data_IF_553277527859
#
_entry.id   IF_553277527859
#
_cell.length_a   1.000
_cell.length_b   1.000
_cell.length_c   1.000
_cell.angle_alpha   90.00
_cell.angle_beta   90.00
_cell.angle_gamma   90.00
#
_symmetry.space_group_name_H-M   'P 1'
#
loop_
_entity.id
_entity.type
_entity.pdbx_description
1 polymer ?
#
# COMPACT_ATOMS: atom_id res chain seq x y z
N UNK A 1 13.59 -9.35 3.24
CA UNK A 1 13.27 -8.08 3.10
C UNK A 1 14.06 -6.46 3.65
N UNK A 2 14.86 -6.44 4.10
CA UNK A 2 15.84 -5.50 4.58
C UNK A 2 16.94 -5.53 3.41
N UNK A 3 16.96 -5.98 2.33
CA UNK A 3 18.11 -5.95 1.15
C UNK A 3 17.33 -5.56 0.13
N UNK A 4 16.01 -5.45 0.43
CA UNK A 4 14.55 -4.96 -0.40
C UNK A 4 14.96 -3.52 -0.01
N UNK A 5 14.70 -3.25 1.15
CA UNK A 5 14.51 -1.96 1.56
C UNK A 5 15.84 -0.95 1.46
N UNK A 6 17.34 -2.08 1.20
CA UNK A 6 18.31 -1.17 1.09
C UNK A 6 18.29 -0.90 -0.25
N UNK A 7 17.92 -1.16 -0.77
CA UNK A 7 17.95 -0.91 -2.59
C UNK A 7 17.01 0.58 -2.51
N UNK A 8 15.83 0.53 -2.12
CA UNK A 8 14.80 1.44 -2.47
C UNK A 8 15.59 2.80 -1.47
N UNK A 9 16.14 2.30 -0.31
CA UNK A 9 16.75 3.32 -0.03
C UNK A 9 17.73 4.02 -0.42
N UNK A 10 18.73 3.50 -1.05
CA UNK A 10 20.01 3.90 -1.79
C UNK A 10 19.47 4.84 -2.78
N UNK A 11 18.47 4.21 -3.84
CA UNK A 11 17.42 5.09 -4.84
C UNK A 11 17.12 6.42 -4.54
N UNK A 12 16.34 5.87 -3.16
CA UNK A 12 15.95 7.31 -2.31
C UNK A 12 16.70 8.24 -2.42
N UNK A 13 18.07 7.88 -1.77
CA UNK A 13 18.99 9.16 -0.82
C UNK A 13 19.50 9.67 -2.29
N UNK A 14 19.73 8.95 -3.39
CA UNK A 14 20.14 9.45 -4.64
C UNK A 14 19.09 10.46 -5.20
N UNK A 15 17.85 9.88 -5.52
CA UNK A 15 17.32 10.46 -6.49
C UNK A 15 15.77 11.56 -5.77
N UNK A 16 15.17 10.86 -4.36
CA UNK A 16 14.04 11.79 -4.07
C UNK A 16 14.50 11.42 -1.90
N UNK A 17 15.52 12.44 -1.94
CA UNK A 17 16.02 12.44 -0.78
C UNK A 17 14.76 13.05 0.65
N UNK A 18 13.68 13.71 0.38
CA UNK A 18 12.86 14.31 0.39
C UNK A 18 11.97 13.04 1.08
N UNK A 19 11.65 12.53 0.42
CA UNK A 19 10.99 10.93 0.75
C UNK A 19 11.77 10.11 1.77
N UNK A 20 12.88 10.17 1.66
CA UNK A 20 13.43 9.00 2.26
C UNK A 20 13.77 9.34 3.72
N UNK A 21 13.31 10.71 3.97
CA UNK A 21 13.36 11.93 5.53
C UNK A 21 12.56 11.47 6.24
N UNK A 22 11.12 11.04 5.20
CA UNK A 22 10.00 11.27 5.50
C UNK A 22 9.93 9.47 6.11
N UNK A 23 10.24 8.82 5.76
CA UNK A 23 10.00 7.44 6.45
C UNK A 23 10.82 7.54 8.05
N UNK A 24 9.45 6.93 8.71
CA UNK A 24 10.09 6.85 9.86
C UNK A 24 10.53 5.58 10.34
N UNK A 25 11.42 5.63 11.26
CA UNK A 25 11.67 4.22 12.48
C UNK A 25 10.78 3.14 12.34
N UNK A 26 11.65 2.07 12.21
CA UNK A 26 10.98 0.48 12.02
C UNK A 26 10.52 0.39 13.51
N UNK A 27 8.85 -0.03 13.10
CA UNK A 27 7.99 -0.85 14.50
C UNK A 27 8.85 -1.32 15.07
N UNK A 28 8.61 -0.87 16.47
CA UNK A 28 8.57 -2.37 17.65
C UNK A 28 7.61 -3.12 17.67
N UNK A 29 8.26 -4.28 18.43
CA UNK A 29 7.31 -5.80 18.66
C UNK A 29 5.68 -5.70 19.13
N UNK A 30 5.83 -4.47 19.92
CA UNK A 30 4.68 -4.09 20.80
C UNK A 30 3.61 -3.76 20.08
N UNK A 31 4.48 -2.45 19.09
CA UNK A 31 3.65 -1.84 18.05
C UNK A 31 2.87 -2.75 17.15
N UNK A 32 3.68 -3.84 16.76
CA UNK A 32 3.23 -4.84 15.56
C UNK A 32 2.11 -6.14 16.69
N UNK A 33 2.68 -6.48 17.30
CA UNK A 33 1.75 -7.36 18.51
C UNK A 33 0.69 -6.69 19.05
N UNK A 34 0.16 -5.48 19.02
CA UNK A 34 -1.30 -4.62 18.85
C UNK A 34 -1.71 -4.44 18.14
N UNK A 35 -1.56 -4.28 17.42
CA UNK A 35 -2.35 -4.32 15.62
C UNK A 35 -2.37 -5.42 15.23
N UNK A 36 -1.84 -6.61 15.57
CA UNK A 36 -2.28 -8.20 15.30
C UNK A 36 -3.36 -8.49 16.32
N UNK A 37 -3.68 -7.94 17.26
CA UNK A 37 -4.71 -8.10 18.04
C UNK A 37 -5.65 -7.29 17.68
N UNK A 38 -5.76 -6.01 17.28
CA UNK A 38 -6.40 -5.54 15.89
C UNK A 38 -7.14 -5.89 15.53
N UNK A 39 -6.49 -6.68 14.26
CA UNK A 39 -6.90 -6.80 13.68
C UNK A 39 -7.37 -8.63 13.44
N UNK A 40 -6.96 -9.13 14.49
CA UNK A 40 -7.65 -10.16 15.05
C UNK A 40 -6.87 -11.55 14.31
N UNK A 41 -5.55 -11.37 13.68
CA UNK A 41 -4.74 -11.98 12.76
C UNK A 41 -3.47 -11.96 13.30
N UNK A 42 -2.56 -13.34 12.90
CA UNK A 42 -1.21 -12.31 12.97
C UNK A 42 -0.63 -12.36 11.48
N UNK A 43 0.42 -11.50 11.58
CA UNK A 43 0.84 -10.65 9.86
C UNK A 43 2.15 -11.64 9.68
N UNK A 44 1.86 -11.64 8.46
CA UNK A 44 2.92 -12.47 7.38
C UNK A 44 4.10 -11.98 7.92
N UNK A 45 5.12 -12.76 7.51
CA UNK A 45 6.83 -12.21 8.40
C UNK A 45 7.46 -11.66 7.29
N UNK A 46 6.85 -11.63 6.33
CA UNK A 46 8.03 -10.43 5.58
C UNK A 46 7.10 -9.10 5.51
N UNK A 47 5.90 -8.72 5.97
CA UNK A 47 5.41 -8.16 6.13
C UNK A 47 5.63 -6.97 7.55
N UNK A 48 5.90 -7.80 8.33
CA UNK A 48 6.35 -7.32 10.21
C UNK A 48 7.68 -7.03 9.38
N UNK A 49 9.03 -8.18 8.77
CA UNK A 49 10.04 -7.56 8.89
C UNK A 49 10.11 -6.74 7.89
N UNK A 50 8.96 -5.90 6.76
CA UNK A 50 8.90 -4.73 6.63
C UNK A 50 8.91 -3.42 7.45
N UNK A 51 7.81 -3.83 8.24
CA UNK A 51 7.71 -2.16 9.30
C UNK A 51 8.99 -2.29 10.31
N UNK A 52 9.55 -3.56 10.38
CA UNK A 52 10.89 -3.25 11.23
C UNK A 52 11.88 -2.67 10.71
N UNK A 53 11.83 -2.06 9.28
CA UNK A 53 12.78 -1.17 8.63
C UNK A 53 12.13 -0.19 8.75
N UNK A 54 11.32 0.19 8.05
CA UNK A 54 10.22 1.71 7.94
C UNK A 54 8.61 1.32 8.33
N UNK A 55 8.26 2.07 9.42
CA UNK A 55 7.14 2.01 9.77
C UNK A 55 6.17 2.92 9.36
N UNK A 56 6.14 3.17 7.88
CA UNK A 56 5.04 4.24 7.25
C UNK A 56 6.23 5.27 7.04
N UNK A 57 5.92 6.31 6.72
CA UNK A 57 5.96 7.50 6.32
C UNK A 57 4.94 8.90 7.64
N UNK A 58 6.30 9.90 7.63
CA UNK A 58 5.37 10.93 8.11
C UNK A 58 3.83 11.70 7.31
N UNK A 59 3.27 12.29 8.50
CA UNK A 59 1.71 12.58 7.39
C UNK A 59 2.35 13.74 6.82
N UNK A 60 1.46 13.85 6.32
CA UNK A 60 1.44 15.42 4.80
C UNK A 60 2.99 15.38 4.15
N UNK A 61 3.53 14.16 4.33
CA UNK A 61 5.23 14.19 3.67
C UNK A 61 4.97 13.66 2.24
N UNK A 62 5.84 13.53 1.72
CA UNK A 62 6.22 13.46 0.36
C UNK A 62 5.82 11.70 -0.21
N UNK A 63 5.14 11.20 -0.77
CA UNK A 63 4.03 9.74 -1.12
C UNK A 63 5.62 8.87 -1.33
N UNK A 64 5.92 7.65 -0.70
CA UNK A 64 6.67 6.37 -0.95
C UNK A 64 6.01 6.32 -2.28
N UNK A 65 5.03 5.74 -2.32
CA UNK A 65 4.57 5.03 -3.66
C UNK A 65 3.85 5.79 -4.34
N UNK A 66 3.36 5.81 -5.83
CA UNK A 66 3.07 6.94 -7.00
C UNK A 66 1.63 7.51 -5.91
N UNK A 67 1.61 8.64 -5.88
CA UNK A 67 0.06 9.34 -5.50
C UNK A 67 -0.53 8.08 -4.04
N UNK A 68 0.41 7.66 -3.27
CA UNK A 68 -0.38 6.77 -2.05
C UNK A 68 0.77 6.78 -1.15
N UNK A 69 0.77 7.45 0.24
CA UNK A 69 1.31 7.59 1.31
C UNK A 69 1.21 5.82 1.83
N UNK A 70 2.46 6.12 2.38
CA UNK A 70 2.97 4.86 3.02
C UNK A 70 2.40 5.07 4.79
N UNK A 71 1.79 3.90 5.02
CA UNK A 71 0.44 3.92 6.40
C UNK A 71 1.87 3.66 7.26
N UNK A 72 1.09 4.60 8.54
CA UNK A 72 2.42 3.39 9.87
C UNK A 72 0.92 2.51 10.17
N UNK A 73 1.76 1.74 11.04
CA UNK A 73 1.32 0.57 11.62
C UNK A 73 -0.22 1.15 12.41
N UNK A 74 -0.13 2.52 12.79
CA UNK A 74 -1.47 3.36 14.12
C UNK A 74 -2.37 3.43 12.64
N UNK A 75 -1.74 4.05 11.87
CA UNK A 75 -2.58 4.50 11.02
C UNK A 75 -3.47 3.82 10.05
N UNK A 76 -2.49 2.61 9.56
CA UNK A 76 -3.22 1.60 9.03
C UNK A 76 -4.57 0.96 10.12
N UNK A 77 -4.64 0.91 11.32
CA UNK A 77 -5.62 0.53 12.61
C UNK A 77 -6.41 1.61 11.79
N UNK A 78 -6.35 3.33 11.96
CA UNK A 78 -7.41 3.68 11.66
C UNK A 78 -8.02 4.37 10.46
N UNK A 79 -7.28 4.04 9.50
CA UNK A 79 -8.05 3.74 8.07
C UNK A 79 -9.22 2.58 8.20
N UNK A 80 -8.20 1.01 9.26
CA UNK A 80 -9.21 0.30 8.96
C UNK A 80 -10.42 0.38 9.63
N UNK A 81 -10.07 1.46 10.74
CA UNK A 81 -11.60 1.94 11.74
C UNK A 81 -12.34 2.43 10.84
N UNK A 82 -11.92 3.70 10.13
CA UNK A 82 -12.71 4.42 8.95
C UNK A 82 -13.93 3.55 8.11
N UNK A 83 -13.35 2.40 7.78
CA UNK A 83 -13.74 1.64 6.34
C UNK A 83 -15.02 0.70 7.22
N UNK A 84 -14.82 0.01 8.17
CA UNK A 84 -15.51 -0.37 9.34
C UNK A 84 -16.99 0.35 9.41
N UNK A 85 -16.57 1.96 9.67
CA UNK A 85 -17.62 2.39 10.82
C UNK A 85 -18.67 3.11 9.38
N UNK A 86 -17.96 2.91 8.15
CA UNK A 86 -18.43 3.28 6.35
C UNK A 86 -19.15 2.49 6.11
N UNK A 87 -19.43 0.63 6.82
CA UNK A 87 -20.14 -0.23 6.02
C UNK A 87 -21.79 0.05 5.30
N UNK A 88 -21.09 -0.42 3.82
CA UNK A 88 -22.04 -0.50 3.27
C UNK A 88 -22.57 -2.08 3.12
N UNK A 89 -23.07 -2.99 3.83
CA UNK A 89 -23.87 -4.08 3.90
C UNK A 89 -24.45 -4.57 2.45
N UNK A 90 -24.99 -3.41 1.46
CA UNK A 90 -25.48 -3.74 0.17
C UNK A 90 -24.05 -3.22 -1.36
N UNK A 91 -23.27 -3.43 -0.56
CA UNK A 91 -21.65 -2.94 -1.96
C UNK A 91 -21.76 -4.27 -2.12
N UNK A 92 -21.48 -4.51 -3.36
CA UNK A 92 -21.20 -5.63 -4.27
C UNK A 92 -20.38 -5.49 -5.54
N UNK A 93 -19.27 -5.39 -5.54
CA UNK A 93 -18.41 -5.13 -7.11
C UNK A 93 -19.15 -6.02 -7.92
N UNK A 94 -20.17 -5.49 -9.33
CA UNK A 94 -20.71 -6.15 -10.47
C UNK A 94 -19.48 -6.27 -11.69
N UNK A 95 -19.80 -7.55 -12.25
CA UNK A 95 -19.79 -8.24 -12.98
C UNK A 95 -17.81 -8.49 -13.50
N UNK A 96 -17.32 -7.92 -14.59
CA UNK A 96 -15.96 -8.20 -14.50
C UNK A 96 -14.79 -7.90 -13.63
N UNK A 97 -15.27 -7.10 -13.24
CA UNK A 97 -14.86 -6.15 -12.05
C UNK A 97 -14.17 -6.97 -10.92
N UNK A 98 -14.58 -8.11 -10.38
CA UNK A 98 -14.36 -9.28 -9.48
C UNK A 98 -13.06 -9.82 -10.16
N UNK A 99 -11.94 -10.30 -9.56
CA UNK A 99 -10.71 -10.56 -9.50
C UNK A 99 -10.96 -12.26 -8.87
N UNK A 100 -10.89 -13.18 -9.25
CA UNK A 100 -10.79 -14.35 -8.29
C UNK A 100 -10.01 -14.67 -7.80
N UNK A 101 -10.50 -14.99 -5.51
CA UNK A 101 -9.69 -15.33 -5.11
C UNK A 101 -9.69 -14.02 -4.20
N UNK A 102 -10.41 -12.96 -4.78
CA UNK A 102 -11.11 -11.31 -4.01
C UNK A 102 -12.21 -11.54 -3.51
N UNK A 103 -12.04 -11.26 -1.72
CA UNK A 103 -13.84 -11.08 -1.60
C UNK A 103 -14.57 -9.95 -2.56
N UNK A 104 -15.86 -10.31 -2.30
CA UNK A 104 -16.68 -9.45 -3.25
C UNK A 104 -17.69 -8.44 -2.18
N UNK A 105 -17.07 -7.57 -1.87
CA UNK A 105 -17.27 -7.13 -0.96
C UNK A 105 -17.03 -5.55 -0.21
N UNK A 106 -18.12 -4.79 0.62
CA UNK A 106 -17.38 -3.41 1.27
C UNK A 106 -15.91 -3.43 1.71
N UNK A 107 -15.57 -4.13 3.11
CA UNK A 107 -14.46 -3.95 3.90
C UNK A 107 -14.30 -5.35 4.69
N UNK A 108 -12.89 -5.69 4.50
CA UNK A 108 -12.99 -7.14 5.59
C UNK A 108 -11.92 -6.79 6.57
N UNK A 109 -12.14 -6.74 7.99
CA UNK A 109 -11.19 -6.75 9.11
C UNK A 109 -9.94 -7.07 9.02
N UNK A 110 -9.49 -7.94 8.17
CA UNK A 110 -8.24 -9.08 8.07
C UNK A 110 -7.89 -8.37 6.96
N UNK A 111 -8.20 -7.11 6.32
CA UNK A 111 -7.71 -6.12 4.91
C UNK A 111 -6.59 -5.40 5.69
N UNK A 112 -5.38 -5.64 5.64
CA UNK A 112 -4.42 -4.77 6.45
C UNK A 112 -4.04 -3.42 5.69
N UNK A 113 -4.61 -2.28 5.52
CA UNK A 113 -4.13 -1.45 4.75
C UNK A 113 -2.62 -0.97 4.97
N UNK A 114 -2.11 -0.58 3.56
CA UNK A 114 -0.51 -0.14 4.06
C UNK A 114 0.01 0.67 3.43
N UNK A 115 -1.08 1.27 2.31
CA UNK A 115 -1.08 2.63 1.66
C UNK A 115 -2.71 3.51 1.86
N UNK A 116 -2.77 4.39 1.63
CA UNK A 116 -3.83 5.73 1.56
C UNK A 116 -3.56 6.58 0.16
N UNK A 117 -4.49 6.52 -0.51
CA UNK A 117 -5.08 7.39 -1.11
C UNK A 117 -5.75 8.75 -0.91
N UNK A 118 -5.52 9.99 -1.27
CA UNK A 118 -6.71 11.07 -0.78
C UNK A 118 -8.53 10.91 -0.62
N UNK A 119 -8.32 10.43 -1.99
CA UNK A 119 -9.80 9.80 -2.07
C UNK A 119 -10.17 8.69 -1.90
N UNK A 120 -9.56 7.62 -1.23
CA UNK A 120 -9.65 6.97 -0.12
C UNK A 120 -9.30 5.65 -0.59
N UNK A 121 -8.90 5.53 -1.48
CA UNK A 121 -7.88 3.97 -2.21
C UNK A 121 -6.83 4.04 -1.42
N UNK A 122 -6.64 2.65 -1.10
CA UNK A 122 -5.63 1.81 -0.62
C UNK A 122 -5.04 0.52 -1.04
N UNK A 123 -4.15 0.24 -0.97
CA UNK A 123 -3.56 -0.95 -0.89
C UNK A 123 -3.61 -2.19 0.38
N UNK A 124 -3.89 -3.08 0.31
CA UNK A 124 -4.53 -3.88 1.61
C UNK A 124 -3.15 -5.14 1.23
N UNK A 125 -2.94 -5.76 2.34
CA UNK A 125 -2.60 -6.85 2.96
C UNK A 125 -3.72 -7.97 3.12
N UNK A 126 -4.23 -8.58 2.01
CA UNK A 126 -5.38 -9.60 2.28
C UNK A 126 -5.14 -10.80 2.88
N UNK A 127 -5.82 -10.86 4.23
CA UNK A 127 -5.04 -12.11 4.97
C UNK A 127 -6.57 -13.05 5.44
N UNK A 128 -7.86 -12.71 4.40
CA UNK A 128 -8.84 -13.57 4.56
C UNK A 128 -9.41 -14.34 2.93
N UNK A 129 -8.22 -14.39 2.05
CA UNK A 129 -8.74 -13.88 0.68
C UNK A 129 -10.07 -15.14 0.64
N UNK A 130 -10.71 -15.02 -0.51
CA UNK A 130 -12.26 -15.83 -0.59
C UNK A 130 -11.19 -16.94 -1.81
N UNK A 131 -12.09 -18.15 -2.33
CA UNK A 131 -11.54 -18.82 -3.11
C UNK A 131 -10.67 -18.93 -3.98
N UNK A 132 -9.61 -19.73 -4.36
CA UNK A 132 -8.48 -19.14 -5.02
C UNK A 132 -7.38 -18.22 -4.87
N UNK A 133 -7.65 -17.81 -3.95
CA UNK A 133 -6.81 -16.29 -3.50
C UNK A 133 -5.46 -17.23 -2.27
N UNK A 134 -4.70 -16.47 -2.41
CA UNK A 134 -3.40 -16.21 -1.07
C UNK A 134 -3.26 -15.92 -0.37
N UNK A 135 -3.43 -16.44 1.46
CA UNK A 135 -3.07 -15.48 2.24
C UNK A 135 -2.05 -14.71 2.04
N UNK A 136 -1.78 -13.41 2.34
CA UNK A 136 -0.91 -12.09 2.25
C UNK A 136 -0.60 -11.77 0.69
N UNK A 137 -1.99 -12.29 0.15
CA UNK A 137 -1.96 -11.10 -1.23
C UNK A 137 -1.88 -9.50 -1.11
N UNK A 138 -1.76 -9.18 -2.14
CA UNK A 138 -1.86 -7.14 -2.14
C UNK A 138 -2.58 -7.20 -2.96
N UNK A 139 -4.27 -6.17 -2.38
CA UNK A 139 -4.91 -5.57 -3.04
C UNK A 139 -5.12 -4.32 -3.36
N UNK A 140 -5.44 -3.84 -4.33
CA UNK A 140 -5.95 -2.36 -3.97
C UNK A 140 -7.58 -2.21 -3.92
N UNK A 141 -8.21 -1.38 -3.18
CA UNK A 141 -9.39 -1.14 -2.64
C UNK A 141 -9.51 0.18 -2.77
N UNK A 142 -10.66 0.43 -3.18
CA UNK A 142 -11.02 1.52 -3.85
C UNK A 142 -12.50 2.60 -3.11
N UNK A 143 -12.53 3.63 -3.03
CA UNK A 143 -13.90 3.79 -2.28
C UNK A 143 -15.06 4.33 -3.08
N UNK A 144 -14.55 4.91 -4.28
CA UNK A 144 -15.97 5.78 -5.34
C UNK A 144 -15.99 4.53 -6.60
N UNK A 145 -15.20 3.62 -6.69
CA UNK A 145 -15.42 2.98 -7.49
C UNK A 145 -15.43 1.27 -6.76
N UNK A 146 -16.42 0.59 -7.35
CA UNK A 146 -16.47 -1.39 -6.91
C UNK A 146 -15.01 -1.95 -7.20
N UNK A 147 -14.30 -1.49 -7.02
CA UNK A 147 -12.55 -2.09 -8.18
C UNK A 147 -12.10 -3.11 -6.44
N UNK A 148 -11.78 -4.11 -6.86
CA UNK A 148 -11.07 -5.27 -6.08
C UNK A 148 -10.32 -5.33 -6.96
N UNK A 149 -8.70 -5.25 -7.41
CA UNK A 149 -7.98 -5.87 -8.05
C UNK A 149 -6.83 -6.25 -7.83
N UNK A 150 -5.94 -7.65 -7.72
CA UNK A 150 -4.79 -8.55 -7.23
C UNK A 150 -3.51 -7.60 -7.74
N UNK A 151 -2.99 -7.25 -6.87
CA UNK A 151 -1.75 -6.33 -7.49
C UNK A 151 -0.57 -7.07 -7.21
N UNK A 152 -0.22 -8.36 -6.20
CA UNK A 152 1.18 -9.04 -6.35
C UNK A 152 0.33 -10.15 -4.99
N UNK A 153 1.31 -11.04 -5.64
CA UNK A 153 0.95 -12.67 -4.75
C UNK A 153 1.24 -12.75 -3.31
N UNK A 154 2.28 -11.52 -2.98
CA UNK A 154 2.37 -11.16 -1.13
C UNK A 154 3.34 -9.95 -0.83
N UNK A 155 3.19 -9.55 -0.19
CA UNK A 155 4.23 -7.96 0.28
C UNK A 155 5.42 -8.46 -0.21
N UNK A 156 6.43 -9.20 0.02
CA UNK A 156 7.68 -9.46 -0.22
C UNK A 156 7.79 -9.07 -2.35
N UNK A 157 6.96 -9.63 -3.13
CA UNK A 157 6.89 -9.67 -4.46
C UNK A 157 6.49 -8.04 -4.76
N UNK A 158 5.56 -7.48 -4.11
CA UNK A 158 5.38 -6.06 -4.31
C UNK A 158 6.34 -5.05 -3.71
N UNK A 159 7.14 -5.22 -2.90
CA UNK A 159 8.45 -4.55 -2.90
C UNK A 159 9.23 -4.69 -3.20
N UNK A 160 9.95 -6.27 -4.41
CA UNK A 160 11.05 -6.62 -4.75
C UNK A 160 10.16 -5.67 -6.32
N UNK A 161 9.03 -5.53 -6.82
CA UNK A 161 8.45 -5.77 -7.98
C UNK A 161 8.71 -3.26 -7.79
N UNK A 162 8.52 -2.96 -6.77
CA UNK A 162 8.65 -1.84 -6.37
C UNK A 162 10.17 -1.06 -6.53
N UNK A 163 11.19 -2.03 -5.51
CA UNK A 163 12.50 -1.80 -5.71
C UNK A 163 13.00 -1.76 -7.40
N UNK A 164 12.63 -2.86 -8.28
CA UNK A 164 13.48 -3.17 -9.53
C UNK A 164 12.39 -2.15 -10.55
N UNK A 165 11.37 -1.54 -10.55
CA UNK A 165 10.56 -0.33 -11.06
C UNK A 165 11.61 0.96 -10.87
N UNK A 166 11.86 1.18 -9.06
CA UNK A 166 12.72 2.07 -9.17
C UNK A 166 13.88 2.04 -9.51
N UNK A 167 14.61 1.07 -10.07
CA UNK A 167 15.81 0.68 -10.42
C UNK A 167 16.16 0.71 -12.27
N UNK A 168 14.84 0.33 -12.75
CA UNK A 168 14.67 0.79 -14.58
C UNK A 168 14.27 1.87 -14.53
N UNK A 169 14.30 2.96 -13.57
CA UNK A 169 13.69 4.22 -13.93
C UNK A 169 12.55 4.75 -14.58
N UNK A 170 11.12 3.88 -13.60
CA UNK A 170 9.90 3.78 -14.54
C UNK A 170 9.07 4.85 -13.31
N UNK A 171 10.07 5.26 -12.21
CA UNK A 171 9.29 6.02 -11.48
C UNK A 171 10.44 7.41 -11.18
N UNK A 172 10.16 8.73 -11.06
CA UNK A 172 10.79 9.75 -10.53
C UNK A 172 10.31 11.10 -9.65
N UNK A 173 11.16 11.28 -8.95
CA UNK A 173 10.63 12.60 -7.59
C UNK A 173 9.85 14.03 -8.39
N UNK A 174 8.59 14.06 -8.12
CA UNK A 174 8.07 15.27 -8.56
C UNK A 174 7.17 16.27 -7.59
N UNK A 175 8.09 17.57 -7.00
CA UNK A 175 7.29 18.44 -6.11
C UNK A 175 5.85 18.19 -6.00
N UNK A 176 5.00 18.69 -7.77
CA UNK A 176 4.19 19.04 -8.23
C UNK A 176 3.48 17.97 -7.72
N UNK A 177 3.82 16.71 -8.23
CA UNK A 177 2.94 15.31 -7.78
C UNK A 177 2.84 15.26 -6.76
N UNK A 178 3.18 15.34 -5.81
CA UNK A 178 3.63 15.00 -4.07
C UNK A 178 4.59 13.70 -3.75
N UNK A 179 5.57 13.47 -4.84
CA UNK A 179 6.31 12.25 -3.84
C UNK A 179 7.02 11.67 -5.65
N UNK A 180 6.98 10.37 -5.45
CA UNK A 180 7.12 9.51 -6.76
C UNK A 180 5.82 9.84 -7.10
N UNK A 181 6.49 9.88 -8.63
CA UNK A 181 4.91 9.54 -9.24
C UNK A 181 5.38 8.74 -10.83
N UNK A 182 4.71 7.82 -11.74
CA UNK A 182 4.62 7.41 -12.60
C UNK A 182 5.21 8.04 -13.84
N UNK A 183 6.22 7.62 -14.77
CA UNK A 183 6.86 8.38 -15.94
C UNK A 183 5.40 7.92 -17.13
N UNK A 184 5.54 6.32 -16.85
CA UNK A 184 4.05 6.80 -18.13
C UNK A 184 3.18 7.59 -17.93
N UNK A 185 2.21 7.37 -16.77
CA UNK A 185 1.36 8.39 -16.44
C UNK A 185 1.24 9.95 -16.84
N UNK A 186 2.79 10.28 -16.34
CA UNK A 186 3.26 11.57 -16.64
C UNK A 186 3.81 11.81 -17.84
N UNK A 187 3.34 11.24 -18.69
CA UNK A 187 3.54 11.43 -19.85
C UNK A 187 2.37 11.73 -20.63
N UNK A 188 1.52 10.80 -20.24
CA UNK A 188 -0.20 10.50 -21.10
C UNK A 188 -0.60 12.06 -20.37
N UNK A 189 -0.52 12.24 -19.32
CA UNK A 189 -0.96 13.97 -18.38
C UNK A 189 -0.72 14.83 -19.12
N UNK A 190 0.90 14.76 -19.48
CA UNK A 190 1.58 16.09 -20.22
C UNK A 190 0.82 16.63 -22.07
N UNK A 191 0.69 15.61 -22.71
CA UNK A 191 0.55 15.40 -23.31
C UNK A 191 -1.26 15.46 -23.77
N UNK A 192 -2.27 15.80 -22.68
CA UNK A 192 -3.18 15.88 -22.86
C UNK A 192 -3.30 17.70 -22.27
N UNK A 193 -2.26 18.17 -21.96
CA UNK A 193 -2.80 19.50 -21.52
C UNK A 193 -1.91 20.47 -22.70
N UNK A 194 -0.76 19.98 -24.05
CA UNK A 194 -0.70 20.57 -24.97
C UNK A 194 -1.52 20.52 -26.26
#
# INVERSE_FOLDING_TARGET
MKIIWERIDNWLAANAPQVLKSLRPGANDEELHRAEVFFGVEFPEDFKLSYRVHNGQDEESYSLFPNLEFLSIQSAIEISEKWQNCSDDNFRCDGDDIFEGIWNGWWKPNWIPFTNESNGACECVDLAPAAGGNVGQVIIVEWQEPTRGLIAPNFRVYLETFADALERGEYRFSEDGYGLVDLVDFEILMQKHN
#
